data_IF_965409225813
#
_entry.id   IF_965409225813
#
_cell.length_a   1.000
_cell.length_b   1.000
_cell.length_c   1.000
_cell.angle_alpha   90.00
_cell.angle_beta   90.00
_cell.angle_gamma   90.00
#
_symmetry.space_group_name_H-M   'P 1'
#
loop_
_entity.id
_entity.type
_entity.pdbx_description
1 polymer ?
#
# COMPACT_ATOMS: atom_id res chain seq x y z
N UNK A 1 -16.93 -10.59 -4.26
CA UNK A 1 -15.94 -9.83 -3.43
C UNK A 1 -14.98 -10.45 -3.10
N UNK A 2 -13.68 -10.05 -3.21
CA UNK A 2 -12.57 -10.47 -2.89
C UNK A 2 -12.09 -10.91 -1.41
N UNK A 3 -11.22 -12.19 -1.31
CA UNK A 3 -10.53 -12.94 -0.10
C UNK A 3 -9.62 -11.55 0.74
N UNK A 4 -8.90 -11.05 0.28
CA UNK A 4 -7.71 -10.14 0.55
C UNK A 4 -7.89 -8.89 -0.59
N UNK A 5 -7.75 -7.86 0.25
CA UNK A 5 -7.57 -7.04 -0.57
C UNK A 5 -6.57 -5.92 0.45
N UNK A 6 -5.43 -5.43 -0.37
CA UNK A 6 -4.09 -5.16 -0.11
C UNK A 6 -3.67 -3.84 -0.82
N UNK A 7 -2.81 -3.03 -0.55
CA UNK A 7 -2.46 -1.73 -0.90
C UNK A 7 -1.08 -2.38 -2.03
N UNK A 8 -0.63 -1.12 -3.29
CA UNK A 8 0.44 -1.92 -4.11
C UNK A 8 1.13 -0.92 -3.60
N UNK A 9 2.25 -0.97 -4.23
CA UNK A 9 4.05 -0.41 -4.76
C UNK A 9 3.81 0.14 -5.97
N UNK A 10 2.76 -0.23 -6.77
CA UNK A 10 2.52 -0.62 -7.91
C UNK A 10 1.29 -0.93 -8.63
N UNK A 11 0.66 -0.21 -9.62
CA UNK A 11 -0.81 -0.66 -9.59
C UNK A 11 -0.55 -0.36 -11.61
N UNK A 12 -0.84 -1.65 -11.71
CA UNK A 12 -1.34 -1.59 -13.60
C UNK A 12 -2.11 -1.50 -14.14
N UNK A 13 -3.50 -0.81 -13.43
CA UNK A 13 -4.77 -0.67 -13.53
C UNK A 13 -5.47 -1.72 -13.90
N UNK A 14 -5.13 -3.27 -13.53
CA UNK A 14 -5.99 -4.65 -13.52
C UNK A 14 -5.88 -4.90 -12.00
N UNK A 15 -6.95 -4.66 -10.60
CA UNK A 15 -6.67 -4.65 -9.73
C UNK A 15 -7.09 -6.51 -9.39
N UNK A 16 -7.30 -7.38 -9.98
CA UNK A 16 -6.99 -8.42 -10.01
C UNK A 16 -5.82 -9.11 -10.75
N UNK A 17 -4.73 -8.19 -10.96
CA UNK A 17 -3.50 -8.75 -12.21
C UNK A 17 -2.39 -9.09 -10.67
N UNK A 18 -1.88 -10.49 -10.87
CA UNK A 18 -1.06 -10.87 -10.09
C UNK A 18 0.04 -10.50 -10.29
N UNK A 19 0.57 -9.22 -11.52
CA UNK A 19 1.49 -8.29 -12.06
C UNK A 19 2.07 -7.18 -11.03
N UNK A 20 0.51 -6.70 -10.15
CA UNK A 20 0.95 -5.58 -9.41
C UNK A 20 1.56 -6.11 -8.02
N UNK A 21 1.91 -4.84 -7.56
CA UNK A 21 3.74 -5.06 -6.39
C UNK A 21 2.67 -5.12 -4.80
N UNK A 22 2.17 -5.72 -4.29
CA UNK A 22 1.66 -5.25 -3.00
C UNK A 22 2.70 -4.70 -2.04
N UNK A 23 1.73 -4.01 -1.42
CA UNK A 23 2.31 -3.43 -0.13
C UNK A 23 1.68 -3.79 1.28
N UNK A 24 2.48 -3.58 2.21
CA UNK A 24 1.87 -4.24 3.46
C UNK A 24 1.27 -2.58 4.59
N UNK A 25 0.75 -1.46 3.45
CA UNK A 25 0.26 -0.26 4.31
C UNK A 25 -1.09 -0.34 4.43
N UNK A 26 -2.04 -0.83 3.95
CA UNK A 26 -3.00 -1.09 3.98
C UNK A 26 -3.68 -2.65 3.48
N UNK A 27 -4.16 -3.64 4.42
CA UNK A 27 -4.94 -5.01 4.27
C UNK A 27 -6.23 -5.27 4.59
N UNK A 28 -7.05 -5.46 3.84
CA UNK A 28 -8.01 -5.86 4.46
C UNK A 28 -8.31 -7.49 4.25
N UNK A 29 -8.88 -8.36 5.03
CA UNK A 29 -9.22 -9.95 4.68
C UNK A 29 -9.75 -10.47 5.53
N UNK A 30 -11.05 -11.08 4.57
CA UNK A 30 -12.13 -11.45 5.26
C UNK A 30 -11.45 -13.13 6.10
N UNK A 31 -12.08 -13.29 7.39
CA UNK A 31 -11.93 -14.31 8.05
C UNK A 31 -12.30 -15.58 7.03
N UNK A 32 -11.97 -16.68 7.30
CA UNK A 32 -12.22 -17.78 6.31
C UNK A 32 -11.66 -19.05 6.39
N UNK A 33 -11.50 -20.55 6.08
CA UNK A 33 -10.44 -21.43 6.36
C UNK A 33 -9.74 -21.19 5.68
N UNK A 34 -10.03 -20.73 4.11
CA UNK A 34 -9.06 -20.15 2.80
C UNK A 34 -7.82 -19.60 2.94
N UNK A 35 -8.61 -18.48 3.99
CA UNK A 35 -7.63 -17.13 4.35
C UNK A 35 -6.57 -17.57 5.08
N UNK A 36 -6.91 -18.31 6.28
CA UNK A 36 -6.11 -19.09 7.14
C UNK A 36 -5.22 -19.73 6.69
N UNK A 37 -5.60 -20.85 6.04
CA UNK A 37 -4.80 -21.53 5.03
C UNK A 37 -3.57 -20.55 3.96
N UNK A 38 -3.90 -19.86 3.37
CA UNK A 38 -3.12 -18.76 2.97
C UNK A 38 -2.34 -17.98 3.56
N UNK A 39 -2.31 -17.48 4.86
CA UNK A 39 -1.34 -17.26 5.95
C UNK A 39 -0.41 -17.81 5.73
N UNK A 40 -0.80 -19.63 6.64
CA UNK A 40 -0.26 -20.35 6.56
C UNK A 40 1.42 -20.63 5.73
N UNK A 41 0.71 -21.45 4.30
CA UNK A 41 1.65 -21.02 3.02
C UNK A 41 2.55 -19.76 2.91
N UNK A 42 1.86 -18.54 3.15
CA UNK A 42 2.84 -17.83 2.80
C UNK A 42 3.70 -17.39 4.17
N UNK A 43 3.70 -17.23 5.35
CA UNK A 43 4.59 -18.03 6.21
C UNK A 43 5.26 -18.92 6.15
N UNK A 44 5.22 -19.98 5.65
CA UNK A 44 6.03 -21.78 5.41
C UNK A 44 6.92 -20.76 3.77
N UNK A 45 6.42 -20.20 2.95
CA UNK A 45 6.93 -19.92 2.07
C UNK A 45 8.23 -19.29 2.35
N UNK A 46 8.55 -18.61 3.24
CA UNK A 46 9.78 -17.83 4.00
C UNK A 46 11.16 -18.39 3.17
N UNK A 47 11.03 -20.03 4.12
CA UNK A 47 12.01 -21.15 3.89
C UNK A 47 12.44 -21.15 2.39
N UNK A 48 11.61 -20.73 1.14
CA UNK A 48 12.25 -20.59 0.07
C UNK A 48 13.28 -19.26 -0.25
N UNK A 49 13.21 -18.52 0.80
CA UNK A 49 13.95 -17.01 0.42
C UNK A 49 15.26 -16.66 1.10
N UNK A 50 16.05 -15.87 0.66
CA UNK A 50 16.92 -15.70 1.99
C UNK A 50 16.62 -15.29 3.32
N UNK A 51 17.70 -15.69 4.61
CA UNK A 51 17.25 -14.96 5.64
C UNK A 51 17.13 -13.27 4.88
N UNK A 52 16.33 -12.36 6.26
CA UNK A 52 16.43 -11.70 6.16
C UNK A 52 15.52 -10.45 4.89
N UNK A 53 14.59 -11.69 3.96
CA UNK A 53 13.97 -11.07 2.60
C UNK A 53 12.57 -10.39 3.38
N UNK A 54 11.82 -9.64 3.17
CA UNK A 54 10.53 -8.72 3.92
C UNK A 54 9.84 -9.58 3.69
N UNK A 55 8.50 -9.92 4.40
CA UNK A 55 7.62 -10.61 3.63
C UNK A 55 6.81 -10.07 2.64
N UNK A 56 6.86 -8.67 2.73
CA UNK A 56 6.32 -8.10 1.09
C UNK A 56 6.99 -8.21 -0.07
N UNK A 57 7.69 -8.43 -0.33
CA UNK A 57 9.01 -9.45 -1.07
C UNK A 57 8.38 -10.68 -1.19
N UNK A 58 8.51 -11.54 -0.49
CA UNK A 58 7.58 -13.01 -0.35
C UNK A 58 6.69 -12.90 -0.77
N UNK A 59 5.70 -12.05 -0.60
CA UNK A 59 4.43 -11.99 -1.13
C UNK A 59 4.16 -11.85 -2.74
N UNK A 60 5.25 -10.54 -2.61
CA UNK A 60 4.93 -10.12 -4.55
C UNK A 60 5.62 -11.64 -5.17
N UNK A 61 6.82 -12.23 -4.73
CA UNK A 61 7.32 -12.91 -5.54
C UNK A 61 6.49 -14.63 -5.24
N UNK A 62 5.39 -14.63 -4.48
CA UNK A 62 4.52 -16.15 -4.38
C UNK A 62 3.01 -15.65 -4.39
N UNK A 63 2.80 -14.53 -4.84
CA UNK A 63 1.13 -14.23 -4.73
C UNK A 63 0.29 -14.92 -5.45
N UNK A 64 0.95 -15.11 -6.77
CA UNK A 64 0.05 -15.74 -7.73
C UNK A 64 -0.01 -17.44 -7.31
N UNK A 65 1.37 -18.13 -6.94
CA UNK A 65 1.12 -19.50 -6.42
C UNK A 65 0.38 -19.55 -5.21
N UNK A 66 0.48 -18.28 -4.15
CA UNK A 66 -0.58 -18.43 -2.97
C UNK A 66 -2.21 -18.09 -3.22
N UNK A 67 -2.39 -17.67 -3.95
CA UNK A 67 -3.92 -17.16 -4.41
C UNK A 67 -4.25 -18.55 -4.93
N UNK A 68 -3.75 -18.79 -6.11
CA UNK A 68 -4.15 -20.52 -6.24
C UNK A 68 -4.14 -21.23 -5.68
N UNK A 69 -3.23 -21.99 -4.81
CA UNK A 69 -3.04 -22.84 -4.03
C UNK A 69 -4.20 -22.79 -2.51
N UNK A 70 -4.28 -21.62 -2.34
CA UNK A 70 -5.46 -21.67 -1.55
C UNK A 70 -6.82 -20.93 -1.60
N UNK A 71 -6.99 -21.06 -3.44
CA UNK A 71 -8.43 -20.75 -3.63
C UNK A 71 -8.58 -19.44 -3.29
N UNK A 72 -8.05 -18.31 -3.15
CA UNK A 72 -8.11 -17.12 -2.35
C UNK A 72 -8.12 -16.35 -3.72
N UNK A 73 -8.94 -15.41 -3.53
CA UNK A 73 -8.96 -14.25 -4.64
C UNK A 73 -8.53 -13.16 -3.48
N UNK A 74 -7.30 -12.26 -4.63
CA UNK A 74 -6.53 -11.08 -4.13
C UNK A 74 -7.59 -9.93 -4.84
N UNK A 75 -7.20 -8.89 -4.51
CA UNK A 75 -7.56 -7.69 -5.27
C UNK A 75 -6.44 -6.64 -4.16
N UNK A 76 -5.62 -5.98 -5.67
CA UNK A 76 -4.70 -4.85 -5.37
C UNK A 76 -5.63 -3.63 -5.79
N UNK A 77 -5.20 -2.59 -4.35
CA UNK A 77 -5.76 -1.34 -4.14
C UNK A 77 -4.97 0.00 -4.79
N UNK A 78 -5.53 0.02 -5.95
CA UNK A 78 -4.90 1.65 -6.76
C UNK A 78 -4.06 2.50 -5.58
N UNK A 79 -3.36 3.06 -6.32
CA UNK A 79 -2.58 3.73 -5.37
C UNK A 79 -2.93 5.30 -5.32
N UNK A 80 -4.08 5.78 -5.83
CA UNK A 80 -4.45 6.94 -6.16
C UNK A 80 -5.20 7.17 -4.85
N UNK A 81 -5.48 5.70 -3.83
CA UNK A 81 -6.36 5.52 -2.97
C UNK A 81 -5.90 5.08 -2.22
N UNK A 82 -4.79 4.01 -1.98
CA UNK A 82 -3.87 4.00 -1.14
C UNK A 82 -2.44 4.29 -1.30
N UNK A 83 -2.59 4.89 -1.39
CA UNK A 83 -0.79 5.70 -1.74
C UNK A 83 0.44 5.77 -0.78
N UNK A 84 1.59 5.65 -1.03
CA UNK A 84 2.75 5.63 -0.27
C UNK A 84 3.61 6.96 -0.80
N UNK A 85 4.33 6.99 -0.15
CA UNK A 85 5.78 8.58 -0.34
C UNK A 85 6.12 8.06 -1.71
N UNK A 86 6.61 6.74 -2.22
CA UNK A 86 7.03 7.05 -3.49
C UNK A 86 5.30 6.86 -5.01
N UNK A 87 4.57 6.95 -4.17
CA UNK A 87 3.45 6.72 -4.80
C UNK A 87 2.42 8.09 -4.66
N UNK A 88 2.75 9.15 -4.56
CA UNK A 88 2.03 10.46 -3.77
C UNK A 88 1.21 10.40 -4.80
N UNK A 89 -0.55 10.66 -4.64
CA UNK A 89 -1.30 11.03 -5.47
C UNK A 89 -1.18 12.63 -5.85
N UNK A 90 -1.16 12.72 -7.03
CA UNK A 90 -1.15 14.27 -7.01
C UNK A 90 -3.02 14.64 -6.50
N UNK A 91 -3.86 13.62 -6.46
CA UNK A 91 -5.15 14.00 -6.29
C UNK A 91 -5.12 13.89 -4.65
N UNK A 92 -5.25 14.74 -4.04
CA UNK A 92 -5.40 14.46 -2.64
C UNK A 92 -6.77 14.26 -2.16
N UNK A 93 -7.76 14.68 -3.03
CA UNK A 93 -9.14 13.77 -2.38
C UNK A 93 -9.53 12.56 -3.08
N UNK A 94 -8.86 11.84 -3.30
CA UNK A 94 -9.21 10.84 -3.88
C UNK A 94 -8.03 9.83 -2.83
N UNK A 95 -6.85 10.14 -2.09
CA UNK A 95 -6.60 9.46 -0.68
C UNK A 95 -7.38 8.66 0.23
N UNK A 96 -7.33 7.77 -0.05
CA UNK A 96 -7.87 6.65 1.88
C UNK A 96 -6.96 6.81 2.62
N UNK A 97 -5.47 6.34 2.13
CA UNK A 97 -4.62 5.82 3.14
C UNK A 97 -3.21 6.28 2.82
N UNK A 98 -2.54 6.73 3.20
CA UNK A 98 -0.98 7.02 2.83
C UNK A 98 0.22 6.41 4.57
N UNK A 99 0.85 5.08 3.21
CA UNK A 99 1.85 4.46 3.68
C UNK A 99 3.49 5.38 4.01
N UNK A 100 4.70 5.22 4.60
CA UNK A 100 5.42 5.71 4.56
C UNK A 100 6.42 4.74 4.03
N UNK A 101 6.23 4.26 2.52
CA UNK A 101 6.97 3.25 2.09
C UNK A 101 8.07 3.90 1.26
N UNK A 102 8.96 3.17 0.54
CA UNK A 102 10.34 3.65 0.04
C UNK A 102 11.28 4.91 0.94
N UNK A 103 11.11 4.35 2.41
CA UNK A 103 11.74 5.05 3.71
C UNK A 103 12.49 4.09 4.60
N UNK A 104 13.39 4.34 4.90
CA UNK A 104 14.44 3.32 5.72
C UNK A 104 14.79 4.75 7.06
N UNK A 105 14.62 3.88 8.18
CA UNK A 105 14.72 4.77 9.35
C UNK A 105 13.49 5.26 9.91
N UNK A 106 13.29 5.13 11.45
CA UNK A 106 11.84 5.45 12.13
C UNK A 106 11.72 7.40 12.10
N UNK A 107 13.46 7.63 12.74
CA UNK A 107 12.67 8.92 12.79
C UNK A 107 12.82 9.79 11.14
N UNK A 108 12.92 9.27 10.27
CA UNK A 108 12.90 10.02 8.71
C UNK A 108 11.46 9.66 8.69
N UNK A 109 11.02 8.46 8.87
CA UNK A 109 9.59 8.15 8.61
C UNK A 109 8.53 9.39 9.25
N UNK A 110 8.86 8.92 10.74
CA UNK A 110 7.90 10.38 11.29
C UNK A 110 7.90 11.56 10.83
N UNK A 111 9.15 12.03 10.63
CA UNK A 111 9.55 13.63 10.19
C UNK A 111 8.74 13.27 8.88
N UNK A 112 8.46 12.72 7.99
CA UNK A 112 7.92 13.24 6.57
C UNK A 112 6.57 12.86 6.66
N UNK A 113 6.53 11.75 7.53
CA UNK A 113 4.80 11.95 8.10
C UNK A 113 3.86 12.74 8.70
N UNK A 114 4.76 13.54 9.52
CA UNK A 114 4.15 14.95 9.99
C UNK A 114 4.21 15.94 8.81
N UNK A 115 4.85 15.91 7.99
CA UNK A 115 4.60 17.15 6.89
C UNK A 115 3.75 16.63 6.01
N UNK A 116 3.33 15.46 5.56
CA UNK A 116 2.43 15.10 4.65
C UNK A 116 0.96 15.10 5.88
N UNK A 117 0.83 14.94 6.88
CA UNK A 117 -0.45 15.29 7.57
C UNK A 117 -0.56 16.51 7.82
N UNK A 118 0.34 17.55 8.29
CA UNK A 118 0.23 19.08 8.05
C UNK A 118 -0.82 19.22 6.69
N UNK A 119 -0.32 18.51 5.92
CA UNK A 119 -0.85 18.84 4.22
C UNK A 119 -1.89 18.45 4.08
N UNK A 120 -3.02 17.39 4.62
CA UNK A 120 -3.82 16.47 4.59
C UNK A 120 -4.37 17.47 5.39
N UNK A 121 -4.14 17.88 6.76
CA UNK A 121 -5.24 18.89 7.67
C UNK A 121 -5.33 20.02 6.62
N UNK A 122 -4.47 20.90 6.31
CA UNK A 122 -4.73 22.08 5.64
C UNK A 122 -5.47 21.54 4.42
N UNK A 123 -5.25 20.95 3.79
CA UNK A 123 -6.29 20.62 2.57
C UNK A 123 -7.77 20.17 3.23
N UNK A 124 -8.09 19.41 3.71
CA UNK A 124 -9.25 18.96 4.74
C UNK A 124 -9.83 20.11 5.46
N UNK A 125 -9.61 21.11 5.83
CA UNK A 125 -9.88 22.13 6.32
C UNK A 125 -10.49 23.10 5.49
N UNK A 126 -9.75 22.99 4.40
CA UNK A 126 -10.35 24.38 3.24
C UNK A 126 -11.95 23.83 2.40
N UNK A 127 -12.80 25.11 2.39
CA UNK A 127 -13.86 24.43 1.58
C UNK A 127 -14.18 24.14 0.13
N UNK A 128 -15.35 23.19 0.19
CA UNK A 128 -14.82 22.85 -1.04
C UNK A 128 -14.77 23.42 -2.42
N UNK A 129 -14.90 24.67 -2.32
CA UNK A 129 -14.32 25.47 -3.77
C UNK A 129 -13.25 25.80 -3.64
N UNK A 130 -12.35 26.00 -2.81
CA UNK A 130 -10.97 26.25 -2.54
C UNK A 130 -10.18 24.59 -3.17
N UNK A 131 -10.79 23.57 -2.97
CA UNK A 131 -10.16 22.19 -3.30
C UNK A 131 -10.79 22.23 -4.35
N UNK A 132 -11.21 22.16 -4.85
CA UNK A 132 -11.62 22.07 -6.48
C UNK A 132 -10.88 23.45 -7.56
N UNK A 133 -10.37 24.72 -6.90
CA UNK A 133 -9.68 25.30 -7.94
C UNK A 133 -7.98 24.58 -7.56
N UNK A 134 -7.91 23.99 -6.46
CA UNK A 134 -6.76 23.19 -6.60
C UNK A 134 -5.62 24.15 -5.72
N UNK A 135 -4.30 23.80 -5.97
CA UNK A 135 -3.20 24.53 -5.61
C UNK A 135 -3.05 23.61 -4.49
N UNK A 136 -3.88 22.29 -3.54
CA UNK A 136 -2.64 21.84 -2.75
C UNK A 136 -1.72 21.07 -2.97
N UNK A 137 -0.65 20.18 -2.40
CA UNK A 137 0.56 19.79 -2.88
C UNK A 137 0.84 19.15 -1.68
N UNK A 138 1.09 17.83 -1.64
CA UNK A 138 1.82 16.96 -1.07
C UNK A 138 3.59 17.84 -0.57
N UNK A 139 3.91 17.59 0.68
CA UNK A 139 5.45 18.58 0.69
C UNK A 139 5.98 16.98 0.73
N UNK A 140 7.08 17.23 -0.44
CA UNK A 140 8.02 15.78 -0.73
C UNK A 140 8.70 15.63 0.48
N UNK A 141 8.09 13.93 0.77
CA UNK A 141 9.44 13.09 1.59
C UNK A 141 10.64 13.18 1.79
N UNK A 142 11.56 14.37 2.31
CA UNK A 142 12.53 14.93 1.81
C UNK A 142 13.82 14.04 2.58
N UNK A 143 13.29 13.86 3.62
CA UNK A 143 14.05 12.39 4.46
C UNK A 143 14.63 11.31 3.91
N UNK A 144 13.09 10.70 3.16
CA UNK A 144 12.49 9.50 3.01
C UNK A 144 13.07 9.49 1.45
N UNK A 145 12.99 10.36 0.51
CA UNK A 145 13.02 9.92 -0.72
C UNK A 145 14.00 11.05 -1.15
N UNK A 146 15.42 10.77 -1.20
CA UNK A 146 16.46 11.75 -2.07
C UNK A 146 16.35 11.53 -2.94
#
# INVERSE_FOLDING_TARGET
TSDVAIASDFFNGDPESMGNRPNGGFLYVRSANRTVEFYRRWRRARRRFPAGTNEQEILGRAQGELSRRSGVRMQFLDTAHCGGFCQLSGDMGRVCTLHANCCTGLANKVHDLRNVLRDWRNYTAAPPEDRRVGGFQWTRPGRCIR
#
